data_IF_524945402648
#
_entry.id   IF_524945402648
#
_cell.length_a   1.000
_cell.length_b   1.000
_cell.length_c   1.000
_cell.angle_alpha   90.00
_cell.angle_beta   90.00
_cell.angle_gamma   90.00
#
_symmetry.space_group_name_H-M   'P 1'
#
loop_
_entity.id
_entity.type
_entity.pdbx_description
1 polymer ?
#
# COMPACT_ATOMS: atom_id res chain seq x y z
N UNK A 1 -5.09 -24.49 -3.05
CA UNK A 1 -5.20 -23.76 -1.44
C UNK A 1 -3.13 -23.29 -1.60
N UNK A 2 -2.41 -23.90 -2.16
CA UNK A 2 -0.96 -23.21 -1.96
C UNK A 2 -0.72 -21.98 -2.57
N UNK A 3 -1.01 -21.99 -3.73
CA UNK A 3 -0.67 -21.41 -4.64
C UNK A 3 -1.51 -19.52 -4.37
N UNK A 4 -2.77 -19.54 -3.41
CA UNK A 4 -2.98 -18.34 -2.78
C UNK A 4 -2.76 -17.97 -1.42
N UNK A 5 -2.15 -18.98 -0.70
CA UNK A 5 -1.32 -18.92 0.35
C UNK A 5 0.11 -18.22 -0.07
N UNK A 6 0.61 -18.30 -1.90
CA UNK A 6 1.79 -17.73 -2.45
C UNK A 6 1.72 -16.59 -2.71
N UNK A 7 0.51 -16.05 -3.28
CA UNK A 7 0.28 -15.15 -3.47
C UNK A 7 0.28 -13.80 -2.53
N UNK A 8 -0.58 -14.81 -1.15
CA UNK A 8 -0.86 -13.59 0.11
C UNK A 8 0.62 -13.29 0.77
N UNK A 9 1.69 -13.98 0.98
CA UNK A 9 2.65 -14.04 1.22
C UNK A 9 3.63 -13.37 0.46
N UNK A 10 3.88 -13.26 -1.10
CA UNK A 10 4.39 -12.32 -1.88
C UNK A 10 3.59 -10.68 -1.82
N UNK A 11 2.62 -10.62 -1.42
CA UNK A 11 1.78 -9.17 -1.20
C UNK A 11 2.09 -8.39 0.10
N UNK A 12 2.72 -9.68 1.28
CA UNK A 12 3.00 -9.09 2.47
C UNK A 12 4.94 -8.57 2.10
N UNK A 13 5.32 -9.09 1.52
CA UNK A 13 6.47 -8.59 0.78
C UNK A 13 7.08 -7.26 0.69
N UNK A 14 7.68 -6.35 0.95
CA UNK A 14 7.99 -5.13 0.82
C UNK A 14 8.85 -4.98 -0.59
N UNK A 15 9.12 -5.72 -1.42
CA UNK A 15 9.92 -6.52 -2.50
C UNK A 15 8.29 -6.30 -3.32
N UNK A 16 7.94 -7.13 -3.41
CA UNK A 16 6.95 -8.40 -4.10
C UNK A 16 5.59 -7.26 -4.31
N UNK A 17 4.71 -7.17 -2.84
CA UNK A 17 4.02 -5.82 -3.11
C UNK A 17 2.52 -6.73 -3.96
N UNK A 18 1.70 -5.88 -3.84
CA UNK A 18 0.47 -6.27 -5.20
C UNK A 18 0.88 -6.00 -6.61
N UNK A 19 2.50 -5.73 -6.70
CA UNK A 19 2.65 -6.26 -8.47
C UNK A 19 3.12 -6.73 -8.77
N UNK A 20 3.97 -7.97 -7.64
CA UNK A 20 4.36 -9.47 -8.37
C UNK A 20 3.22 -10.09 -8.02
N UNK A 21 2.42 -9.95 -6.92
CA UNK A 21 1.51 -11.54 -6.09
C UNK A 21 0.79 -11.37 -7.19
N UNK A 22 0.12 -10.32 -7.76
CA UNK A 22 -0.84 -10.11 -9.01
C UNK A 22 -0.42 -11.15 -10.26
N UNK A 23 0.81 -10.69 -10.90
CA UNK A 23 0.99 -11.54 -11.82
C UNK A 23 1.81 -12.69 -11.93
N UNK A 24 2.13 -13.31 -10.69
CA UNK A 24 2.40 -14.37 -10.25
C UNK A 24 1.13 -15.29 -10.10
N UNK A 25 0.02 -15.05 -9.39
CA UNK A 25 -1.57 -15.42 -9.01
C UNK A 25 -2.06 -15.64 -10.51
N UNK A 26 -2.12 -15.04 -11.54
CA UNK A 26 -2.33 -15.26 -12.77
C UNK A 26 -1.62 -16.02 -13.97
N UNK A 27 -0.29 -15.96 -13.07
CA UNK A 27 0.76 -17.19 -14.05
C UNK A 27 0.30 -18.30 -13.61
N UNK A 28 -0.45 -18.37 -12.37
CA UNK A 28 -0.50 -19.85 -12.12
C UNK A 28 -1.84 -20.11 -12.41
N UNK A 29 -3.02 -19.67 -13.87
CA UNK A 29 -4.07 -19.51 -14.16
C UNK A 29 -5.47 -19.75 -12.99
N UNK A 30 -4.84 -18.78 -11.83
CA UNK A 30 -5.87 -18.18 -10.69
C UNK A 30 -6.83 -17.33 -10.79
N UNK A 31 -7.97 -18.09 -10.39
CA UNK A 31 -9.17 -16.56 -10.86
C UNK A 31 -8.35 -14.77 -10.75
N UNK A 32 -8.77 -14.28 -10.87
CA UNK A 32 -8.24 -12.70 -11.16
C UNK A 32 -8.71 -12.03 -9.67
N UNK A 33 -10.18 -12.29 -9.35
CA UNK A 33 -11.26 -11.96 -8.50
C UNK A 33 -10.19 -12.09 -7.17
N UNK A 34 -10.22 -13.51 -6.76
CA UNK A 34 -9.42 -13.54 -5.69
C UNK A 34 -8.16 -13.05 -5.59
N UNK A 35 -7.11 -13.39 -6.69
CA UNK A 35 -5.90 -13.02 -6.45
C UNK A 35 -5.56 -11.46 -6.06
N UNK A 36 -6.85 -10.79 -6.71
CA UNK A 36 -6.71 -9.67 -6.04
C UNK A 36 -6.96 -8.80 -4.62
N UNK A 37 -8.18 -9.66 -4.51
CA UNK A 37 -8.91 -9.85 -2.65
C UNK A 37 -7.52 -9.82 -2.54
N UNK A 38 -6.83 -11.35 -2.26
CA UNK A 38 -5.72 -12.06 -1.61
C UNK A 38 -4.53 -11.08 -0.96
N UNK A 39 -4.34 -9.90 -2.45
CA UNK A 39 -3.22 -9.38 -2.65
C UNK A 39 -3.53 -8.00 -2.06
N UNK A 40 -4.61 -7.94 -1.73
CA UNK A 40 -4.62 -6.34 -1.05
C UNK A 40 -5.17 -6.62 0.04
N UNK A 41 -5.50 -7.39 0.81
CA UNK A 41 -5.68 -7.82 2.20
C UNK A 41 -4.21 -8.02 2.77
N UNK A 42 -3.10 -9.14 1.55
CA UNK A 42 -2.11 -9.24 2.28
C UNK A 42 -1.20 -8.05 2.48
N UNK A 43 -1.21 -7.20 1.18
CA UNK A 43 -0.26 -5.98 1.27
C UNK A 43 -0.66 -4.93 2.58
N UNK A 44 -2.26 -4.91 3.05
CA UNK A 44 -2.61 -3.93 4.07
C UNK A 44 -2.13 -4.33 5.21
N UNK A 45 -1.98 -5.44 5.71
CA UNK A 45 -1.30 -6.28 6.90
C UNK A 45 -0.20 -5.56 7.74
N UNK A 46 0.78 -5.77 6.93
CA UNK A 46 2.36 -4.89 6.95
C UNK A 46 2.06 -3.56 7.30
N UNK A 47 1.29 -3.12 6.34
CA UNK A 47 0.75 -1.21 6.63
C UNK A 47 0.10 -0.91 8.00
N UNK A 48 -0.91 -1.89 8.36
CA UNK A 48 -1.46 -1.75 9.53
C UNK A 48 -0.23 -2.04 10.87
N UNK A 49 0.77 -2.91 11.21
CA UNK A 49 2.02 -3.23 11.74
C UNK A 49 2.35 -2.00 11.41
N UNK A 50 3.23 -1.21 10.66
CA UNK A 50 3.72 -0.50 10.63
C UNK A 50 3.15 1.22 11.29
N UNK A 51 1.92 1.69 10.74
CA UNK A 51 1.23 2.24 11.26
C UNK A 51 1.18 2.20 12.99
N UNK A 52 0.58 1.13 13.52
CA UNK A 52 0.72 0.89 14.94
C UNK A 52 2.10 0.79 15.71
N UNK A 53 3.00 0.38 14.96
CA UNK A 53 4.34 0.37 15.78
C UNK A 53 4.51 1.97 15.96
N UNK A 54 4.77 2.81 14.60
CA UNK A 54 4.70 3.97 15.00
C UNK A 54 4.29 4.71 16.05
N UNK A 55 2.79 4.71 16.10
CA UNK A 55 1.92 5.36 17.24
C UNK A 55 2.52 4.75 18.34
N UNK A 56 2.98 3.70 18.84
CA UNK A 56 3.15 3.21 19.82
C UNK A 56 5.34 3.47 20.10
N UNK A 57 5.98 4.02 19.18
CA UNK A 57 7.33 4.37 19.46
C UNK A 57 7.54 5.67 19.13
N UNK A 58 6.72 6.18 18.81
CA UNK A 58 6.84 8.46 18.33
C UNK A 58 6.92 8.75 19.52
N UNK A 59 8.36 9.21 19.52
CA UNK A 59 9.15 10.06 20.60
C UNK A 59 8.09 10.91 20.50
N UNK A 60 7.67 11.67 22.08
CA UNK A 60 7.13 12.72 22.51
C UNK A 60 7.20 14.01 21.23
N UNK A 61 8.51 14.12 21.03
CA UNK A 61 9.57 15.44 20.51
C UNK A 61 8.89 15.30 18.83
N UNK A 62 9.07 14.24 18.45
CA UNK A 62 8.42 14.46 17.03
C UNK A 62 6.88 14.68 16.88
N UNK A 63 5.77 13.83 17.70
CA UNK A 63 4.34 13.86 17.78
C UNK A 63 4.54 15.64 18.43
N UNK A 64 5.14 16.33 19.14
CA UNK A 64 5.09 17.55 19.49
C UNK A 64 5.35 18.88 18.02
N UNK A 65 6.18 18.26 17.25
CA UNK A 65 6.89 19.28 16.13
C UNK A 65 5.81 18.97 15.13
N UNK A 66 4.98 17.66 14.95
CA UNK A 66 4.39 17.72 13.62
C UNK A 66 2.87 18.75 14.12
N UNK A 67 2.28 18.04 15.57
CA UNK A 67 1.15 19.50 15.86
C UNK A 67 1.70 20.66 16.00
N UNK A 68 2.65 21.41 16.11
CA UNK A 68 3.28 22.54 15.92
C UNK A 68 3.07 23.46 14.32
N UNK A 69 3.19 22.66 13.65
CA UNK A 69 3.33 23.18 11.97
C UNK A 69 1.92 23.31 11.56
N UNK A 70 1.35 24.31 11.95
CA UNK A 70 -0.14 24.49 11.65
C UNK A 70 -0.33 25.01 10.81
N UNK A 71 -0.02 24.63 9.75
CA UNK A 71 -0.71 25.46 8.76
C UNK A 71 -1.77 24.25 7.49
N UNK A 72 -2.79 24.30 8.13
CA UNK A 72 -4.31 23.12 7.61
C UNK A 72 -4.19 22.88 6.25
N UNK A 73 -3.12 24.02 5.29
CA UNK A 73 -3.87 23.59 3.79
C UNK A 73 -3.13 23.36 2.99
N UNK A 74 -1.21 22.79 3.56
CA UNK A 74 -0.49 22.10 3.19
C UNK A 74 -0.47 20.94 4.05
N UNK A 75 -0.73 20.99 5.41
CA UNK A 75 -1.24 18.99 5.86
C UNK A 75 -2.43 18.19 4.98
N UNK A 76 -3.04 18.96 4.28
CA UNK A 76 -4.27 18.36 3.86
C UNK A 76 -4.08 17.89 2.33
N UNK A 77 -3.27 18.51 1.76
CA UNK A 77 -2.85 18.26 0.25
C UNK A 77 -1.38 17.28 0.31
N UNK A 78 -1.20 17.13 1.81
CA UNK A 78 0.68 16.15 1.85
C UNK A 78 0.14 15.02 2.17
N UNK A 79 -1.59 14.83 3.07
CA UNK A 79 -1.99 13.95 3.33
C UNK A 79 -2.64 13.15 2.09
N UNK A 80 -3.19 14.00 1.01
CA UNK A 80 -4.39 13.36 0.02
C UNK A 80 -2.78 12.77 -1.64
N UNK A 81 -1.74 13.49 -1.25
CA UNK A 81 -0.36 13.11 -1.76
C UNK A 81 0.24 11.67 -1.56
N UNK A 82 -0.34 10.84 -0.54
CA UNK A 82 -0.05 9.51 -0.01
C UNK A 82 -1.18 8.73 -1.57
N UNK A 83 -2.12 9.24 -1.68
CA UNK A 83 -3.09 8.18 -2.65
C UNK A 83 -2.55 7.73 -3.81
N UNK A 84 -2.13 8.64 -4.91
CA UNK A 84 -0.62 9.28 -6.11
C UNK A 84 0.06 7.73 -5.90
N UNK A 85 0.88 8.39 -4.95
CA UNK A 85 2.23 8.13 -4.07
C UNK A 85 2.16 6.46 -3.95
N UNK A 86 1.02 5.55 -3.45
CA UNK A 86 0.96 4.18 -3.10
C UNK A 86 0.09 3.58 -4.67
N UNK A 87 -0.51 4.74 -5.38
CA UNK A 87 -1.16 4.47 -6.52
C UNK A 87 -0.44 4.23 -7.64
N UNK A 88 0.80 4.88 -7.66
CA UNK A 88 1.59 4.68 -9.19
C UNK A 88 2.74 3.39 -9.10
N UNK A 89 2.63 2.58 -9.83
CA UNK A 89 3.58 1.40 -9.82
C UNK A 89 5.01 1.41 -10.19
N UNK A 90 5.19 2.66 -9.51
CA UNK A 90 6.89 2.70 -9.59
C UNK A 90 7.84 2.16 -8.78
N UNK A 91 9.22 1.89 -8.72
CA UNK A 91 9.60 0.79 -7.53
C UNK A 91 10.00 2.44 -6.74
N UNK A 92 10.00 1.65 -5.35
CA UNK A 92 10.10 2.20 -4.77
C UNK A 92 8.93 2.94 -3.68
N UNK A 93 7.98 2.74 -4.46
CA UNK A 93 6.43 3.80 -4.04
C UNK A 93 5.62 2.55 -4.16
N UNK A 94 5.00 2.57 -2.63
CA UNK A 94 3.98 1.09 -2.17
C UNK A 94 3.64 1.18 -1.14
N UNK A 95 2.69 0.35 -0.45
CA UNK A 95 1.95 0.13 0.51
C UNK A 95 2.98 0.50 2.01
N UNK A 96 4.11 0.04 1.84
CA UNK A 96 5.05 0.18 2.84
C UNK A 96 6.07 1.41 2.65
N UNK A 97 6.33 2.22 2.06
CA UNK A 97 6.57 3.30 1.37
C UNK A 97 5.66 4.21 2.13
N UNK A 98 4.72 4.00 1.44
CA UNK A 98 3.20 4.66 2.07
C UNK A 98 3.07 5.01 3.50
N UNK A 99 2.99 3.72 3.76
CA UNK A 99 2.73 3.94 5.87
C UNK A 99 4.10 4.71 5.95
N UNK A 100 5.43 4.08 5.80
CA UNK A 100 6.74 5.05 6.25
C UNK A 100 6.43 6.54 5.82
N UNK A 101 6.04 6.92 4.94
CA UNK A 101 5.54 8.76 4.45
C UNK A 101 4.52 9.19 5.51
N UNK A 102 3.48 8.07 5.71
CA UNK A 102 2.22 9.36 6.54
C UNK A 102 3.25 9.12 8.09
N UNK A 103 3.78 8.18 8.57
CA UNK A 103 4.46 8.36 9.59
C UNK A 103 5.50 9.56 9.82
N UNK A 104 6.43 9.81 8.74
CA UNK A 104 7.24 10.82 9.20
C UNK A 104 6.36 12.17 8.58
N UNK A 105 5.37 12.15 8.21
CA UNK A 105 4.80 13.16 7.62
C UNK A 105 3.27 13.79 9.35
N UNK A 106 3.30 12.84 10.12
CA UNK A 106 2.44 12.18 11.48
C UNK A 106 0.68 12.48 10.93
N UNK A 107 0.46 11.76 10.02
CA UNK A 107 -0.30 11.34 8.89
C UNK A 107 -1.37 10.54 10.47
N UNK A 108 -2.64 11.05 11.07
CA UNK A 108 -3.34 10.12 12.25
C UNK A 108 -3.66 8.78 11.17
N UNK A 109 -3.74 7.64 12.16
CA UNK A 109 -4.13 6.03 11.83
C UNK A 109 -4.51 5.96 10.77
N UNK A 110 -6.37 6.10 10.94
CA UNK A 110 -7.45 6.38 10.20
C UNK A 110 -7.32 7.28 9.26
N UNK A 111 -6.38 8.06 8.73
CA UNK A 111 -6.58 8.56 7.75
C UNK A 111 -5.81 8.64 6.50
N UNK A 112 -4.53 7.97 7.63
CA UNK A 112 -3.11 7.55 6.95
C UNK A 112 -3.44 5.53 6.16
N UNK A 113 -4.15 5.41 7.28
CA UNK A 113 -4.87 3.36 6.51
C UNK A 113 -5.89 3.81 5.49
N UNK A 114 -6.68 4.97 5.44
CA UNK A 114 -7.80 5.05 4.17
C UNK A 114 -7.24 5.51 3.05
N UNK A 115 -6.22 6.46 3.14
CA UNK A 115 -5.54 6.89 2.09
C UNK A 115 -4.83 5.76 1.25
N UNK A 116 -4.08 5.42 2.17
CA UNK A 116 -3.13 3.98 1.83
C UNK A 116 -3.99 2.66 1.11
N UNK A 117 -5.26 2.59 1.63
CA UNK A 117 -6.12 1.38 1.38
C UNK A 117 -6.57 1.92 -0.01
N UNK A 118 -7.13 2.81 -0.27
CA UNK A 118 -7.44 3.15 -1.55
C UNK A 118 -5.84 3.78 -2.67
N UNK A 119 -4.96 3.88 -1.86
CA UNK A 119 -4.13 3.68 -3.07
C UNK A 119 -4.11 2.55 -3.76
N UNK A 120 -3.64 1.42 -2.56
CA UNK A 120 -3.66 -0.03 -2.96
C UNK A 120 -4.55 -0.49 -3.61
N UNK A 121 -5.87 -0.17 -3.72
CA UNK A 121 -6.92 -0.53 -4.59
C UNK A 121 -6.80 0.23 -6.04
N UNK A 122 -6.65 1.19 -5.88
CA UNK A 122 -6.12 1.78 -7.55
C UNK A 122 -4.50 1.20 -7.93
N UNK A 123 -3.77 1.18 -7.48
CA UNK A 123 -2.70 0.28 -7.82
C UNK A 123 -3.34 -1.17 -8.29
N UNK A 124 -3.56 -1.92 -7.76
CA UNK A 124 -4.27 -2.90 -7.63
C UNK A 124 -4.86 -3.58 -8.96
N UNK A 125 -5.88 -2.39 -9.31
CA UNK A 125 -6.62 -1.98 -10.70
C UNK A 125 -5.74 -1.92 -11.82
N UNK A 126 -4.62 -1.34 -11.96
CA UNK A 126 -3.89 -0.34 -12.98
C UNK A 126 -3.04 -1.80 -13.01
N UNK A 127 -1.84 -2.68 -11.97
CA UNK A 127 -1.49 -3.59 -12.25
C UNK A 127 -2.20 -4.88 -12.67
N UNK A 128 -3.46 -5.08 -12.69
CA UNK A 128 -4.25 -6.38 -12.91
C UNK A 128 -4.61 -6.25 -14.47
N UNK A 129 -5.13 -4.80 -14.85
CA UNK A 129 -5.41 -4.65 -16.25
C UNK A 129 -3.84 -4.64 -16.90
N UNK A 130 -2.84 -4.46 -16.58
CA UNK A 130 -1.23 -4.29 -17.07
C UNK A 130 -1.21 -5.74 -17.47
N UNK A 131 -1.47 -6.58 -16.53
CA UNK A 131 -0.69 -8.01 -16.46
C UNK A 131 -2.27 -8.29 -17.25
N UNK A 132 -3.48 -8.27 -17.69
CA UNK A 132 -4.21 -9.06 -18.66
C UNK A 132 -3.84 -8.81 -19.87
N UNK A 133 -3.99 -7.38 -20.33
CA UNK A 133 -2.95 -6.85 -21.41
C UNK A 133 -1.55 -7.39 -21.92
N UNK A 134 -1.11 -7.94 -20.87
CA UNK A 134 0.14 -8.05 -21.50
C UNK A 134 0.11 -9.90 -21.69
N UNK A 135 -0.71 -10.34 -20.85
CA UNK A 135 -1.54 -12.06 -21.60
C UNK A 135 -1.41 -11.82 -22.44
N UNK A 136 -2.45 -10.96 -22.85
CA UNK A 136 -3.29 -11.01 -24.53
C UNK A 136 -2.47 -10.57 -25.43
N UNK A 137 -1.45 -9.85 -25.45
CA UNK A 137 -0.28 -9.51 -26.27
C UNK A 137 0.55 -11.06 -26.68
N UNK A 138 0.85 -11.76 -25.65
CA UNK A 138 1.65 -13.31 -25.67
C UNK A 138 0.64 -14.44 -26.75
#
# INVERSE_FOLDING_TARGET
>A
MINYLLVFLTAMTPIGELRAAIPIGLAKNLSIYWVYLIAIIGNLIPVIFILLLAKRFCPKWLCCRIEKKHNHKFIKWGELALIPFVALPLPLTGAWTGALAAVVFGVRFWRALSLISIGVIIAGIIVSLATLGFIKLL
#
